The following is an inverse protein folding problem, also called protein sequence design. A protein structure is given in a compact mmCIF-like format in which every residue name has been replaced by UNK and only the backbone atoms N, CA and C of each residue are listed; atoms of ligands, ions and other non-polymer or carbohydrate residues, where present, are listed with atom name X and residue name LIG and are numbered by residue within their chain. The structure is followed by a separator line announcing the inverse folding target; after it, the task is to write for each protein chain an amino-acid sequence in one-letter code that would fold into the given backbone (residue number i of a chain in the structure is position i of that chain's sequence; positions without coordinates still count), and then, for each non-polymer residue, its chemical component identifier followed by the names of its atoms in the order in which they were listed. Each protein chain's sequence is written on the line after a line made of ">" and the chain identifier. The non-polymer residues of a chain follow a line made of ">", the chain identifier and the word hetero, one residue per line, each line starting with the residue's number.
data_IF_186166574576
#
_entry.id   IF_186166574576
#
_cell.length_a   1.000
_cell.length_b   1.000
_cell.length_c   1.000
_cell.angle_alpha   90.00
_cell.angle_beta   90.00
_cell.angle_gamma   90.00
#
_symmetry.space_group_name_H-M   'P 1'
#
loop_
_entity.id
_entity.type
_entity.pdbx_description
1 polymer ?
#
# COMPACT_ATOMS: atom_id res chain seq x y z
N UNK A 1 -36.37 12.20 -63.38
CA UNK A 1 -35.51 11.86 -62.70
C UNK A 1 -34.75 12.83 -61.75
N UNK A 2 -34.43 14.01 -61.50
CA UNK A 2 -33.85 14.72 -60.94
C UNK A 2 -34.60 15.06 -59.53
N UNK A 3 -35.87 14.55 -58.99
CA UNK A 3 -36.47 14.45 -57.44
C UNK A 3 -35.91 13.30 -56.57
N UNK A 4 -35.65 11.79 -57.54
CA UNK A 4 -35.31 10.71 -56.65
C UNK A 4 -33.71 11.07 -57.03
N UNK A 5 -32.84 11.27 -56.91
CA UNK A 5 -31.56 11.62 -56.94
C UNK A 5 -31.29 12.54 -55.84
N UNK A 6 -32.29 13.55 -55.53
CA UNK A 6 -32.55 14.43 -54.16
C UNK A 6 -32.48 13.50 -52.92
N UNK A 7 -33.48 12.70 -52.83
CA UNK A 7 -34.12 11.97 -51.85
C UNK A 7 -32.91 11.23 -51.45
N UNK A 8 -31.95 10.38 -52.08
CA UNK A 8 -30.97 9.27 -51.74
C UNK A 8 -30.20 10.12 -51.13
N UNK A 9 -29.38 11.16 -51.66
CA UNK A 9 -28.80 12.05 -50.90
C UNK A 9 -29.01 12.83 -49.66
N UNK A 10 -30.27 12.72 -49.29
CA UNK A 10 -30.68 13.53 -48.06
C UNK A 10 -30.34 12.14 -47.28
N UNK A 11 -31.14 10.72 -47.73
CA UNK A 11 -30.60 9.53 -46.57
C UNK A 11 -29.47 9.49 -46.38
N UNK A 12 -28.44 9.54 -47.40
CA UNK A 12 -27.40 9.13 -47.31
C UNK A 12 -26.43 10.02 -46.07
N UNK A 13 -26.74 11.30 -46.28
CA UNK A 13 -26.15 12.45 -44.91
C UNK A 13 -27.13 12.72 -44.06
N UNK A 14 -28.31 11.97 -43.90
CA UNK A 14 -28.72 11.86 -42.45
C UNK A 14 -27.92 10.69 -41.70
N UNK A 15 -27.72 9.20 -42.54
CA UNK A 15 -27.12 8.51 -42.04
C UNK A 15 -25.79 8.75 -41.60
N UNK A 16 -25.22 9.35 -41.96
CA UNK A 16 -23.30 9.67 -42.07
C UNK A 16 -23.79 10.59 -40.94
N UNK A 17 -24.45 11.44 -40.64
CA UNK A 17 -24.88 12.22 -39.62
C UNK A 17 -24.72 11.40 -38.21
N UNK A 18 -25.43 10.70 -38.41
CA UNK A 18 -25.88 9.73 -37.49
C UNK A 18 -25.20 9.24 -36.80
N UNK A 19 -24.28 8.25 -37.74
CA UNK A 19 -23.10 7.81 -37.78
C UNK A 19 -21.54 8.42 -36.79
N UNK A 20 -21.96 9.47 -37.19
CA UNK A 20 -20.47 10.51 -36.90
C UNK A 20 -21.36 10.92 -35.34
N UNK A 21 -22.61 11.40 -35.13
CA UNK A 21 -23.14 11.34 -33.92
C UNK A 21 -22.93 10.43 -32.93
N UNK A 22 -22.69 9.05 -33.16
CA UNK A 22 -22.68 7.84 -32.33
C UNK A 22 -21.03 8.06 -32.06
N UNK A 23 -20.29 8.28 -32.89
CA UNK A 23 -18.86 8.00 -32.99
C UNK A 23 -18.35 9.27 -32.25
N UNK A 24 -18.71 10.10 -32.01
CA UNK A 24 -18.77 11.53 -31.34
C UNK A 24 -19.57 10.66 -29.73
N UNK A 25 -20.48 10.63 -29.50
CA UNK A 25 -21.15 9.95 -28.45
C UNK A 25 -20.35 8.76 -28.03
N UNK A 26 -19.33 7.81 -28.58
CA UNK A 26 -18.22 6.89 -27.76
C UNK A 26 -17.27 7.54 -27.74
N UNK A 27 -16.89 8.38 -28.18
CA UNK A 27 -15.82 9.14 -27.63
C UNK A 27 -15.65 9.66 -26.57
N UNK A 28 -16.48 10.79 -26.49
CA UNK A 28 -17.01 11.81 -25.26
C UNK A 28 -17.32 10.12 -23.88
N UNK A 29 -18.33 9.53 -24.36
CA UNK A 29 -18.29 8.09 -22.80
C UNK A 29 -17.02 7.37 -22.58
N UNK A 30 -15.71 6.88 -23.73
CA UNK A 30 -14.57 6.73 -23.13
C UNK A 30 -13.81 7.60 -22.74
N UNK A 31 -13.82 8.96 -23.01
CA UNK A 31 -12.71 9.90 -22.66
C UNK A 31 -13.38 10.37 -21.29
N UNK A 32 -14.78 10.05 -20.66
CA UNK A 32 -15.10 10.22 -19.55
C UNK A 32 -14.70 8.79 -18.60
N UNK A 33 -14.80 7.49 -19.37
CA UNK A 33 -14.34 6.34 -18.26
C UNK A 33 -13.25 6.56 -18.26
N UNK A 34 -12.18 6.84 -19.48
CA UNK A 34 -10.82 6.66 -19.19
C UNK A 34 -10.15 7.53 -18.02
N UNK A 35 -10.75 8.30 -17.87
CA UNK A 35 -10.56 9.50 -16.71
C UNK A 35 -10.46 8.49 -15.12
N UNK A 36 -11.89 8.00 -15.03
CA UNK A 36 -12.31 7.56 -13.96
C UNK A 36 -11.14 5.81 -13.67
N UNK A 37 -10.89 5.31 -14.51
CA UNK A 37 -9.93 4.01 -14.78
C UNK A 37 -8.79 4.45 -14.25
N UNK A 38 -7.94 5.63 -14.87
CA UNK A 38 -6.77 6.38 -14.47
C UNK A 38 -6.06 6.60 -13.37
N UNK A 39 -6.97 7.24 -12.19
CA UNK A 39 -6.96 7.29 -10.94
C UNK A 39 -6.97 5.76 -10.28
N UNK A 40 -7.91 4.87 -10.60
CA UNK A 40 -7.47 3.84 -10.16
C UNK A 40 -6.18 2.73 -10.38
N UNK A 41 -6.24 2.71 -11.38
CA UNK A 41 -4.59 2.25 -12.38
C UNK A 41 -3.49 2.48 -11.19
N UNK A 42 -3.82 3.90 -11.37
CA UNK A 42 -2.22 4.99 -10.57
C UNK A 42 -1.71 4.70 -9.73
N UNK A 43 -3.48 4.67 -8.72
CA UNK A 43 -3.18 4.45 -7.18
C UNK A 43 -2.77 2.52 -6.56
N UNK A 44 -3.63 2.09 -7.72
CA UNK A 44 -2.83 0.24 -6.98
C UNK A 44 -1.82 0.56 -7.73
N UNK A 45 -0.97 0.74 -9.14
CA UNK A 45 0.59 0.33 -9.09
C UNK A 45 1.26 1.33 -7.87
N UNK A 46 1.03 2.43 -7.49
CA UNK A 46 2.15 3.23 -6.55
C UNK A 46 1.75 2.82 -5.50
N UNK A 47 0.08 2.39 -4.89
CA UNK A 47 0.38 1.35 -3.66
C UNK A 47 1.40 0.18 -4.08
N UNK A 48 1.17 -0.57 -4.85
CA UNK A 48 1.88 -1.82 -5.25
C UNK A 48 3.59 -1.67 -5.03
N UNK A 49 4.12 -0.59 -5.93
CA UNK A 49 5.49 -0.03 -5.51
C UNK A 49 6.43 0.37 -4.46
N UNK A 50 5.42 0.95 -3.60
CA UNK A 50 5.10 1.47 -2.21
C UNK A 50 5.51 0.19 -1.03
N UNK A 51 4.65 -0.60 -1.47
CA UNK A 51 4.92 -2.04 -0.77
C UNK A 51 5.81 -2.87 -0.85
N UNK A 52 6.16 -3.11 -2.17
CA UNK A 52 7.33 -3.91 -2.69
C UNK A 52 8.65 -3.06 -2.10
N UNK A 53 9.17 -1.80 -2.00
CA UNK A 53 10.16 -1.10 -1.22
C UNK A 53 9.92 -1.10 -0.37
N UNK A 54 8.89 -1.15 0.82
CA UNK A 54 8.70 -1.25 2.05
C UNK A 54 9.11 -2.47 2.24
N UNK A 55 8.82 -3.11 1.53
CA UNK A 55 9.23 -5.07 2.15
C UNK A 55 11.04 -5.07 2.12
N UNK A 56 11.71 -4.53 1.18
CA UNK A 56 12.62 -4.14 1.00
C UNK A 56 13.96 -3.85 1.07
N UNK A 57 13.16 -2.62 2.28
CA UNK A 57 13.75 -1.50 3.04
C UNK A 57 14.34 -2.95 4.46
N UNK A 58 12.89 -3.31 4.77
CA UNK A 58 13.06 -4.36 5.88
C UNK A 58 13.43 -5.75 5.40
N UNK A 59 13.93 -6.32 4.72
CA UNK A 59 14.58 -7.22 4.38
C UNK A 59 15.88 -7.37 4.06
N UNK A 60 16.37 -6.09 4.00
CA UNK A 60 17.60 -5.75 3.95
C UNK A 60 18.18 -5.09 5.68
N UNK A 61 17.33 -4.53 6.38
CA UNK A 61 17.57 -4.26 7.77
C UNK A 61 17.18 -5.81 8.34
N UNK A 62 16.46 -6.95 8.01
CA UNK A 62 16.18 -8.01 8.49
C UNK A 62 17.79 -8.58 8.58
N UNK A 63 18.33 -8.68 7.69
CA UNK A 63 19.80 -9.49 7.63
C UNK A 63 20.74 -8.81 8.48
N UNK A 64 20.48 -7.61 9.06
CA UNK A 64 21.63 -7.16 9.69
C UNK A 64 21.25 -6.81 11.00
N UNK A 65 20.14 -6.81 11.80
CA UNK A 65 20.03 -7.40 13.21
C UNK A 65 19.01 -8.32 13.45
N UNK A 66 19.74 -8.71 15.01
CA UNK A 66 18.78 -10.11 15.82
C UNK A 66 17.34 -9.59 16.30
N UNK A 67 16.24 -9.49 15.66
CA UNK A 67 15.00 -8.80 15.82
C UNK A 67 15.05 -9.66 17.11
N UNK A 68 15.06 -10.66 17.56
CA UNK A 68 14.53 -11.42 18.82
C UNK A 68 15.03 -11.28 20.18
N UNK A 69 16.07 -9.96 20.01
CA UNK A 69 16.63 -9.51 21.19
C UNK A 69 16.06 -7.60 21.11
N UNK A 70 14.97 -7.71 20.50
CA UNK A 70 14.78 -6.36 20.54
C UNK A 70 13.84 -6.11 21.69
N UNK A 71 13.54 -7.03 22.63
CA UNK A 71 12.42 -7.07 23.44
C UNK A 71 13.04 -8.42 24.51
N UNK A 72 13.12 -7.88 25.67
CA UNK A 72 14.07 -8.12 27.16
C UNK A 72 12.84 -8.35 28.10
N UNK A 73 12.57 -9.47 28.81
CA UNK A 73 11.82 -9.71 29.64
C UNK A 73 12.47 -9.51 31.05
N UNK A 74 12.36 -8.49 32.31
CA UNK A 74 12.94 -8.59 33.43
C UNK A 74 12.60 -9.24 34.38
N UNK A 75 13.04 -9.88 35.15
CA UNK A 75 12.56 -10.60 36.29
C UNK A 75 13.32 -10.04 37.64
N UNK A 76 12.67 -10.04 38.83
CA UNK A 76 12.61 -9.96 40.12
C UNK A 76 13.36 -10.57 40.80
N UNK A 77 13.84 -10.40 41.62
CA UNK A 77 14.58 -11.17 42.76
C UNK A 77 14.02 -12.71 42.86
N UNK A 78 12.90 -12.82 42.80
CA UNK A 78 11.75 -14.03 43.07
C UNK A 78 11.49 -14.94 42.03
N UNK A 79 11.98 -14.44 40.54
CA UNK A 79 11.73 -14.81 39.50
C UNK A 79 10.54 -14.42 38.78
N UNK A 80 9.82 -13.52 39.44
CA UNK A 80 8.46 -13.07 38.60
C UNK A 80 8.92 -11.84 37.88
N UNK A 81 7.88 -11.72 36.87
CA UNK A 81 8.32 -10.60 35.92
C UNK A 81 8.15 -9.47 36.26
N UNK A 82 8.98 -8.48 36.27
CA UNK A 82 9.14 -7.44 36.80
C UNK A 82 9.11 -6.01 35.42
N UNK A 83 8.95 -6.48 34.45
CA UNK A 83 8.77 -5.45 33.19
C UNK A 83 9.38 -5.61 32.05
N UNK A 84 9.24 -5.14 30.80
CA UNK A 84 9.74 -5.51 29.58
C UNK A 84 10.44 -4.44 29.22
N UNK A 85 11.74 -4.67 28.56
CA UNK A 85 12.75 -3.31 28.12
C UNK A 85 12.66 -3.88 26.69
N UNK A 86 12.92 -2.48 26.33
CA UNK A 86 13.24 -2.74 24.77
C UNK A 86 14.54 -1.78 24.60
N UNK A 87 15.26 -3.00 23.27
CA UNK A 87 16.40 -1.91 22.96
C UNK A 87 16.10 -1.16 22.36
N UNK A 88 16.24 0.45 22.73
CA UNK A 88 15.95 1.63 22.27
C UNK A 88 17.05 1.98 20.90
N UNK A 89 17.88 1.48 21.43
CA UNK A 89 19.54 1.76 20.62
C UNK A 89 19.32 0.95 18.97
N UNK A 90 19.23 -0.29 18.65
CA UNK A 90 18.96 -1.08 18.16
C UNK A 90 17.63 -1.14 17.20
N UNK A 91 16.70 -0.58 17.75
CA UNK A 91 15.50 -0.26 17.28
C UNK A 91 15.73 1.31 16.34
N UNK A 92 16.48 2.45 17.19
CA UNK A 92 16.66 3.33 16.26
C UNK A 92 17.61 3.17 15.55
N UNK A 93 18.68 2.03 15.74
CA UNK A 93 19.38 1.88 14.21
C UNK A 93 18.57 1.56 13.05
N UNK A 94 17.56 0.38 13.58
CA UNK A 94 16.82 -0.33 12.37
C UNK A 94 15.48 1.00 11.61
N UNK A 95 14.69 1.49 12.59
CA UNK A 95 13.85 2.81 12.03
C UNK A 95 15.14 3.31 11.08
N UNK A 96 16.39 4.21 11.37
CA UNK A 96 17.23 4.99 11.04
C UNK A 96 17.35 3.95 9.27
N UNK A 97 17.45 3.03 9.67
CA UNK A 97 18.14 1.97 7.90
C UNK A 97 17.21 2.15 7.59
N UNK A 98 16.11 1.63 7.80
CA UNK A 98 14.53 1.44 6.79
C UNK A 98 14.27 2.84 6.00
N UNK A 99 14.53 4.36 6.94
CA UNK A 99 14.05 5.49 6.40
C UNK A 99 15.27 5.13 5.38
N UNK A 100 16.78 5.38 5.94
CA UNK A 100 17.69 6.06 4.51
C UNK A 100 17.25 5.12 3.80
N UNK A 101 17.22 3.83 4.06
CA UNK A 101 16.79 2.64 2.18
C UNK A 101 15.89 3.50 1.77
N UNK A 102 14.62 3.74 2.42
CA UNK A 102 13.33 4.12 1.36
C UNK A 102 13.81 5.84 0.82
N UNK A 103 14.24 6.55 1.55
CA UNK A 103 14.42 7.88 0.97
C UNK A 103 15.39 7.75 -0.09
N UNK A 104 16.85 6.93 -0.02
CA UNK A 104 17.62 6.72 -1.17
C UNK A 104 17.12 6.30 -2.08
N UNK A 105 16.00 5.10 -2.02
CA UNK A 105 15.76 3.82 -2.86
C UNK A 105 14.68 4.81 -4.04
N UNK A 106 13.54 6.16 -3.38
CA UNK A 106 13.01 6.88 -3.89
C UNK A 106 13.17 7.94 -4.39
N UNK A 107 14.57 8.80 -3.92
CA UNK A 107 15.68 9.40 -4.80
C UNK A 107 16.16 9.04 -5.91
N UNK A 108 16.34 8.04 -6.46
CA UNK A 108 16.58 7.47 -7.48
C UNK A 108 16.02 7.19 -8.86
N UNK A 109 16.05 8.25 -9.35
CA UNK A 109 14.82 8.72 -10.66
C UNK A 109 14.55 7.69 -11.65
N UNK A 110 15.75 6.52 -11.73
CA UNK A 110 15.95 6.08 -12.60
C UNK A 110 15.00 4.68 -12.50
N UNK A 111 14.55 4.47 -11.16
CA UNK A 111 14.03 3.21 -10.74
C UNK A 111 12.82 3.13 -10.12
N UNK A 112 12.07 4.20 -10.31
CA UNK A 112 10.57 5.25 -9.52
C UNK A 112 9.49 5.36 -10.74
N UNK A 113 9.63 4.22 -11.60
CA UNK A 113 8.90 4.59 -12.90
C UNK A 113 8.27 3.27 -13.22
N UNK A 114 6.55 2.94 -13.28
CA UNK A 114 5.91 1.75 -13.68
C UNK A 114 5.44 2.30 -15.05
N UNK A 115 5.24 0.96 -15.99
CA UNK A 115 4.98 1.32 -17.55
C UNK A 115 3.37 0.60 -17.25
N UNK A 116 2.38 0.81 -17.99
CA UNK A 116 1.39 0.67 -17.80
C UNK A 116 0.83 0.40 -19.84
N UNK A 117 0.13 -0.63 -20.29
CA UNK A 117 -0.03 -0.22 -21.51
C UNK A 117 -1.45 0.79 -21.43
N UNK A 118 -1.38 1.17 -22.15
CA UNK A 118 -2.70 2.41 -22.91
C UNK A 118 -4.05 1.73 -22.52
N UNK A 119 -3.67 0.26 -23.40
CA UNK A 119 -5.32 -0.05 -23.02
C UNK A 119 -6.22 -0.44 -21.96
N UNK A 120 -5.43 -0.27 -20.96
CA UNK A 120 -5.30 -0.63 -19.08
C UNK A 120 -6.47 0.27 -18.61
N UNK A 121 -5.99 1.74 -19.26
CA UNK A 121 -6.74 2.64 -18.76
C UNK A 121 -8.62 2.95 -19.01
N UNK A 122 -8.53 1.90 -20.54
CA UNK A 122 -10.31 1.97 -20.80
C UNK A 122 -10.54 1.28 -20.33
N UNK A 123 -10.58 0.30 -19.02
CA UNK A 123 -12.01 -0.32 -18.30
C UNK A 123 -12.12 -1.30 -19.02
N UNK A 124 -11.79 -1.79 -20.70
CA UNK A 124 -12.19 -2.58 -21.70
C UNK A 124 -11.45 -3.94 -21.26
N UNK A 125 -11.47 -4.90 -20.65
CA UNK A 125 -10.64 -5.99 -20.38
C UNK A 125 -9.64 -6.81 -21.85
N UNK A 126 -10.79 -6.91 -22.93
CA UNK A 126 -10.06 -6.86 -23.40
C UNK A 126 -8.56 -6.52 -24.24
N UNK A 127 -8.63 -5.08 -24.26
CA UNK A 127 -7.87 -4.01 -24.27
C UNK A 127 -6.34 -3.71 -22.97
N UNK A 128 -6.72 -4.66 -22.26
CA UNK A 128 -5.97 -4.78 -20.77
C UNK A 128 -4.86 -5.47 -21.66
N UNK A 129 -3.82 -4.67 -21.38
CA UNK A 129 -2.06 -5.08 -21.88
C UNK A 129 -1.77 -4.78 -23.38
N UNK A 130 -2.86 -3.93 -24.03
CA UNK A 130 -2.69 -3.48 -25.25
C UNK A 130 -2.35 -1.81 -25.54
N UNK A 131 -1.69 -2.07 -27.03
CA UNK A 131 -1.09 -0.60 -26.92
C UNK A 131 0.29 0.05 -26.21
N UNK A 132 0.39 1.23 -27.01
CA UNK A 132 2.39 1.63 -26.21
C UNK A 132 1.92 1.89 -24.49
N UNK A 133 3.11 1.57 -23.81
CA UNK A 133 3.34 1.68 -22.47
C UNK A 133 3.21 3.31 -22.17
N UNK A 134 2.42 3.70 -21.54
CA UNK A 134 2.53 4.42 -20.57
C UNK A 134 2.95 4.90 -19.42
N UNK A 135 4.14 5.41 -19.27
CA UNK A 135 4.89 5.71 -17.73
C UNK A 135 4.20 6.49 -17.06
N UNK A 136 4.35 5.91 -15.55
CA UNK A 136 4.03 6.53 -14.22
C UNK A 136 5.29 6.66 -13.31
N UNK A 137 5.61 7.75 -13.79
CA UNK A 137 6.82 8.25 -12.88
C UNK A 137 6.15 8.15 -10.97
N UNK A 138 6.97 8.14 -10.15
CA UNK A 138 6.42 7.73 -8.43
C UNK A 138 7.79 8.60 -7.98
N UNK A 139 6.80 9.45 -7.59
CA UNK A 139 7.53 10.42 -6.37
C UNK A 139 6.96 10.72 -4.83
N UNK A 140 7.95 10.32 -4.19
CA UNK A 140 7.57 10.44 -2.66
C UNK A 140 7.73 12.11 -2.37
N UNK A 141 6.41 12.43 -2.02
CA UNK A 141 6.53 13.39 -0.62
C UNK A 141 6.42 13.82 0.43
N UNK A 142 7.65 14.48 0.99
CA UNK A 142 8.15 14.41 2.17
C UNK A 142 9.46 13.42 2.49
N UNK A 143 9.30 13.16 3.92
CA UNK A 143 10.41 11.86 4.54
C UNK A 143 9.18 10.74 4.65
N UNK A 144 10.02 9.23 4.88
CA UNK A 144 9.29 8.03 5.35
C UNK A 144 9.29 8.20 6.60
N UNK A 145 8.04 8.33 7.19
CA UNK A 145 7.77 7.94 8.54
C UNK A 145 7.68 6.62 8.79
N UNK A 146 8.52 6.31 10.29
CA UNK A 146 8.72 4.96 10.45
C UNK A 146 8.23 4.94 12.09
N UNK A 147 7.66 4.50 12.78
CA UNK A 147 6.94 4.79 14.15
C UNK A 147 6.87 3.16 13.96
N UNK A 148 7.46 2.79 15.54
CA UNK A 148 7.26 1.68 16.48
C UNK A 148 5.89 1.72 17.12
N UNK A 149 5.68 0.79 17.50
CA UNK A 149 3.86 0.81 17.53
C UNK A 149 4.09 -0.71 18.47
N UNK A 150 3.72 -0.40 19.97
CA UNK A 150 3.55 -1.73 20.63
C UNK A 150 2.04 -2.14 21.34
N UNK A 151 2.01 -3.29 21.27
CA UNK A 151 1.07 -3.71 22.19
C UNK A 151 0.85 -5.11 22.69
N UNK A 152 0.11 -5.22 23.46
CA UNK A 152 -0.04 -6.27 24.56
C UNK A 152 -1.67 -7.13 24.34
N UNK A 153 -1.93 -7.83 23.81
CA UNK A 153 -2.94 -9.37 23.85
C UNK A 153 -3.39 -10.08 24.92
N UNK A 154 -4.35 -10.60 25.90
CA UNK A 154 -4.20 -11.01 26.35
C UNK A 154 -4.72 -12.06 25.94
N UNK A 155 -4.41 -13.55 25.41
CA UNK A 155 -4.50 -14.60 25.33
C UNK A 155 -4.61 -15.84 25.84
N UNK A 156 -5.00 -15.61 27.72
CA UNK A 156 -5.32 -17.24 27.68
C UNK A 156 -5.40 -16.36 29.70
N UNK A 157 -5.54 -17.48 30.42
CA UNK A 157 -5.81 -17.49 31.66
C UNK A 157 -4.60 -16.99 32.74
N UNK A 158 -3.47 -17.07 31.30
CA UNK A 158 -2.07 -16.48 32.16
C UNK A 158 -0.90 -15.95 31.37
N UNK A 159 -1.92 -15.52 29.98
CA UNK A 159 -0.41 -15.68 28.82
C UNK A 159 -0.44 -14.16 28.04
N UNK A 160 0.09 -13.02 28.69
CA UNK A 160 0.32 -12.04 27.35
C UNK A 160 1.32 -11.72 26.75
N UNK A 161 0.67 -11.73 25.37
CA UNK A 161 1.51 -11.89 23.93
C UNK A 161 2.00 -10.50 23.83
N UNK A 162 3.09 -9.91 23.78
CA UNK A 162 3.61 -8.81 23.40
C UNK A 162 3.99 -8.79 22.23
N UNK A 163 3.89 -7.31 21.49
CA UNK A 163 4.15 -7.14 20.22
C UNK A 163 4.73 -5.86 19.89
N UNK A 164 5.51 -5.79 18.95
CA UNK A 164 6.44 -4.64 18.72
C UNK A 164 6.31 -4.74 16.89
N UNK A 165 5.56 -4.19 16.37
CA UNK A 165 5.60 -3.70 15.04
C UNK A 165 6.20 -2.11 14.67
N UNK A 166 6.92 -2.06 13.55
CA UNK A 166 7.51 -1.02 12.75
C UNK A 166 6.02 -0.52 11.69
N UNK A 167 5.35 0.89 11.96
CA UNK A 167 3.92 1.35 11.22
C UNK A 167 5.57 2.10 10.00
N UNK A 168 5.32 2.11 8.70
CA UNK A 168 5.87 3.01 7.59
C UNK A 168 4.63 3.50 7.32
N UNK A 169 5.01 4.61 7.02
CA UNK A 169 4.23 5.56 6.05
C UNK A 169 5.02 5.92 4.83
N UNK A 170 4.43 6.52 4.10
CA UNK A 170 5.04 6.77 2.77
C UNK A 170 3.74 7.29 1.96
N UNK A 171 4.16 8.65 1.88
CA UNK A 171 3.17 10.14 0.88
C UNK A 171 4.08 9.77 -0.45
N UNK A 172 3.31 9.09 -1.61
CA UNK A 172 3.90 9.07 -3.04
C UNK A 172 2.81 10.08 -3.91
N UNK A 173 2.96 10.30 -5.00
CA UNK A 173 2.68 10.89 -6.34
C UNK A 173 2.79 10.17 -7.56
N UNK A 174 2.21 9.64 -7.70
CA UNK A 174 2.05 9.15 -8.97
C UNK A 174 2.10 10.05 -10.41
N UNK A 175 3.10 10.03 -10.92
CA UNK A 175 3.31 11.54 -12.06
C UNK A 175 2.46 10.25 -13.84
N UNK A 176 1.60 10.94 -14.36
CA UNK A 176 1.38 10.89 -15.57
C UNK A 176 1.34 12.08 -16.79
N UNK A 177 1.44 11.84 -17.73
CA UNK A 177 1.06 12.79 -19.24
C UNK A 177 -0.03 13.59 -18.83
N UNK A 178 -0.80 13.00 -18.45
CA UNK A 178 -2.53 13.32 -18.22
C UNK A 178 -2.83 14.24 -16.63
N UNK A 179 -2.25 12.98 -15.57
CA UNK A 179 -2.45 13.92 -14.14
C UNK A 179 -1.99 13.52 -13.22
N UNK A 180 -2.04 13.79 -11.95
CA UNK A 180 -1.21 13.27 -11.06
C UNK A 180 -1.82 12.98 -9.53
N UNK A 181 -1.14 11.77 -9.54
CA UNK A 181 -2.03 11.21 -8.42
C UNK A 181 -1.42 10.79 -6.94
N UNK A 182 -1.83 11.48 -5.87
CA UNK A 182 -1.28 11.60 -4.61
C UNK A 182 -2.03 10.28 -3.88
N UNK A 183 -0.96 9.14 -2.96
CA UNK A 183 -1.57 8.45 -2.61
C UNK A 183 -0.92 7.90 -1.62
N UNK A 184 -1.20 7.59 -0.43
CA UNK A 184 -0.28 7.38 0.95
C UNK A 184 -0.43 5.67 0.78
N UNK A 185 0.71 5.17 1.63
CA UNK A 185 1.22 3.61 1.76
C UNK A 185 1.54 3.45 2.98
N UNK A 186 0.76 2.87 3.65
CA UNK A 186 0.97 2.50 4.76
C UNK A 186 0.80 1.05 5.33
N UNK A 187 1.92 0.65 6.03
CA UNK A 187 2.15 -0.87 6.43
C UNK A 187 3.04 -0.97 8.02
N UNK A 188 2.21 -1.48 8.43
CA UNK A 188 2.79 -2.40 9.64
C UNK A 188 3.47 -3.55 9.92
N UNK A 189 4.61 -3.66 9.97
CA UNK A 189 5.62 -5.01 9.96
C UNK A 189 5.76 -5.57 11.38
N UNK A 190 5.46 -6.94 11.74
CA UNK A 190 5.73 -7.50 13.13
C UNK A 190 6.98 -7.50 13.07
N UNK A 191 7.92 -6.87 14.53
CA UNK A 191 9.45 -7.12 14.51
C UNK A 191 9.64 -8.28 15.36
N UNK A 192 8.88 -8.16 16.88
CA UNK A 192 9.03 -9.40 17.67
C UNK A 192 7.98 -9.83 18.28
N UNK A 193 7.92 -10.66 18.64
CA UNK A 193 6.58 -11.10 19.84
C UNK A 193 7.58 -11.78 21.25
N UNK A 194 7.01 -11.40 22.31
CA UNK A 194 6.97 -12.42 23.53
C UNK A 194 5.55 -13.12 24.05
N UNK A 195 5.45 -14.16 24.37
CA UNK A 195 4.84 -14.72 25.06
C UNK A 195 5.34 -14.32 26.67
N UNK A 196 4.70 -13.63 27.51
CA UNK A 196 4.52 -13.54 28.43
C UNK A 196 3.66 -14.40 29.95
N UNK A 197 4.33 -15.41 29.84
CA UNK A 197 3.19 -16.37 31.22
C UNK A 197 3.58 -15.49 32.92
N UNK A 198 2.29 -15.83 33.48
CA UNK A 198 1.93 -15.18 34.65
C UNK A 198 1.61 -15.97 35.57
N UNK A 199 1.90 -16.12 36.90
CA UNK A 199 1.25 -17.28 37.86
C UNK A 199 -0.30 -17.45 37.88
N UNK A 200 -0.55 -18.70 37.20
CA UNK A 200 -1.91 -19.28 37.81
C UNK A 200 -2.72 -18.44 38.56
N UNK A 201 -3.85 -17.76 39.04
CA UNK A 201 -4.51 -17.11 39.85
C UNK A 201 -5.29 -18.69 40.55
N UNK A 202 -4.77 -18.41 42.08
CA UNK A 202 -5.27 -19.89 42.76
C UNK A 202 -6.71 -18.99 43.17
N UNK A 203 -7.54 -20.46 42.21
CA UNK A 203 -9.18 -19.88 42.30
C UNK A 203 -9.44 -20.67 44.13
N UNK A 204 -9.42 -19.42 45.38
CA UNK A 204 -10.25 -20.07 46.06
C UNK A 204 -11.28 -20.42 45.62
N UNK A 205 -12.19 -21.64 45.22
CA UNK A 205 -12.95 -22.09 45.62
C UNK A 205 -13.81 -22.41 47.19
N UNK A 206 -13.64 -21.53 47.15
CA UNK A 206 -15.03 -20.97 48.76
C UNK A 206 -16.04 -22.17 48.60
N UNK A 207 -15.85 -23.42 48.65
CA UNK A 207 -17.41 -24.16 49.03
C UNK A 207 -17.81 -24.37 50.57
N UNK A 208 -18.54 -22.92 50.58
CA UNK A 208 -18.97 -22.97 51.89
C UNK A 208 -19.84 -22.00 51.29
N UNK A 209 -20.99 -22.21 51.19
CA UNK A 209 -22.51 -21.68 50.58
C UNK A 209 -23.62 -22.51 51.31
N UNK A 210 -23.92 -22.97 52.10
CA UNK A 210 -25.14 -23.32 52.69
C UNK A 210 -25.16 -25.17 52.68
#
# INVERSE_FOLDING_TARGET
>A
MRRYYSKKCKTIMTITAVILFVICAVLVYIHFKVKEYTEVICSSNCQKFGQTIINEAIELSMSSCNFDELVSVTYDSNGRISGITADNMHINIITSQITQYLSQRLADDKDSSVKVPAGTFSGISFLGGVGPDVTIDIFQVGSPDVELVSEFDNSGINQTIYRLYASVTLELTAVMPTESVDVTVEREILLAEKVIVGEVPMAVLDFNNK
#
